data_IF_830022467484
#
_entry.id   IF_830022467484
#
_cell.length_a   1.000
_cell.length_b   1.000
_cell.length_c   1.000
_cell.angle_alpha   90.00
_cell.angle_beta   90.00
_cell.angle_gamma   90.00
#
_symmetry.space_group_name_H-M   'P 1'
#
loop_
_entity.id
_entity.type
_entity.pdbx_description
1 polymer ?
#
# COMPACT_ATOMS: atom_id res chain seq x y z
N UNK A 1 14.30 -8.64 16.14
CA UNK A 1 14.19 -7.32 16.49
C UNK A 1 14.23 -5.86 15.82
N UNK A 2 13.14 -6.37 14.92
CA UNK A 2 12.81 -5.07 13.70
C UNK A 2 12.71 -3.65 14.46
N UNK A 3 13.61 -2.78 14.97
CA UNK A 3 13.21 -1.49 15.33
C UNK A 3 12.06 -0.97 14.12
N UNK A 4 10.82 -0.38 14.55
CA UNK A 4 10.10 0.12 13.83
C UNK A 4 10.75 1.49 13.67
N UNK A 5 12.07 1.97 12.23
CA UNK A 5 11.93 3.45 12.01
C UNK A 5 11.54 3.99 11.64
N UNK A 6 10.96 5.28 12.99
CA UNK A 6 9.61 5.79 12.42
C UNK A 6 11.23 6.88 11.85
N UNK A 7 11.27 7.07 9.97
CA UNK A 7 11.92 7.81 9.42
C UNK A 7 10.98 8.70 8.74
N UNK A 8 11.17 9.64 8.42
CA UNK A 8 10.69 10.64 7.56
C UNK A 8 10.97 9.83 6.29
N UNK A 9 10.78 9.04 6.36
CA UNK A 9 10.88 8.45 4.75
C UNK A 9 9.15 8.19 4.39
N UNK A 10 8.53 8.30 3.00
CA UNK A 10 7.07 8.10 2.51
C UNK A 10 6.53 6.92 3.75
N UNK A 11 5.41 7.17 3.72
CA UNK A 11 4.68 6.37 4.55
C UNK A 11 3.58 5.46 3.33
N UNK A 12 4.07 4.15 3.23
CA UNK A 12 3.40 3.62 1.67
C UNK A 12 2.39 2.92 2.71
N UNK A 13 1.21 3.21 2.11
CA UNK A 13 -0.05 2.79 2.80
C UNK A 13 -1.04 1.89 1.42
N UNK A 14 -0.68 0.84 1.84
CA UNK A 14 -1.04 -0.09 0.62
C UNK A 14 -2.65 -0.32 0.99
N UNK A 15 -3.35 0.69 -0.52
CA UNK A 15 -4.51 0.78 -0.64
C UNK A 15 -5.17 -0.17 -1.65
N UNK A 16 -6.66 -0.14 -1.64
CA UNK A 16 -7.24 -0.65 -3.59
C UNK A 16 -7.36 0.74 -3.71
N UNK A 17 -7.36 1.14 -5.24
CA UNK A 17 -7.89 2.12 -5.99
C UNK A 17 -8.61 3.22 -5.61
N UNK A 18 -9.65 2.33 -5.06
CA UNK A 18 -10.47 3.54 -4.60
C UNK A 18 -10.33 4.39 -3.24
N UNK A 19 -9.43 3.65 -2.30
CA UNK A 19 -8.94 4.54 -1.53
C UNK A 19 -7.91 5.53 -1.19
N UNK A 20 -7.32 5.71 -2.82
CA UNK A 20 -6.36 6.50 -3.42
C UNK A 20 -6.59 8.32 -3.29
N UNK A 21 -8.19 8.42 -3.08
CA UNK A 21 -8.24 10.19 -2.97
C UNK A 21 -8.18 10.32 -1.07
N UNK A 22 -8.48 9.39 -0.61
CA UNK A 22 -8.30 9.35 0.86
C UNK A 22 -6.50 9.71 1.31
N UNK A 23 -5.96 8.73 0.64
CA UNK A 23 -4.32 9.31 1.18
C UNK A 23 -3.92 10.64 0.35
N UNK A 24 -4.27 10.77 -0.31
CA UNK A 24 -4.27 12.01 -1.21
C UNK A 24 -4.70 13.31 -0.28
N UNK A 25 -6.15 13.52 0.39
CA UNK A 25 -6.50 14.06 1.03
C UNK A 25 -5.54 14.08 2.22
N UNK A 26 -5.24 12.79 3.12
CA UNK A 26 -4.26 13.05 3.83
C UNK A 26 -2.86 13.18 4.25
N UNK A 27 -2.53 13.02 3.14
CA UNK A 27 -1.04 13.97 1.98
C UNK A 27 -1.29 15.54 2.07
N UNK A 28 -2.21 16.33 1.62
CA UNK A 28 -2.40 17.13 1.46
C UNK A 28 -2.71 18.24 3.21
N UNK A 29 -3.13 17.39 4.00
CA UNK A 29 -3.37 18.11 5.10
C UNK A 29 -1.96 17.46 6.08
N UNK A 30 -1.23 16.93 5.55
CA UNK A 30 0.45 16.79 6.35
C UNK A 30 1.08 17.75 5.80
N UNK A 31 1.03 17.78 4.83
CA UNK A 31 1.83 18.94 3.85
C UNK A 31 1.49 20.82 4.28
N UNK A 32 0.30 20.88 4.22
CA UNK A 32 -0.25 22.22 4.58
C UNK A 32 0.06 22.06 6.17
N UNK A 33 -0.03 21.28 7.24
CA UNK A 33 0.11 21.20 8.58
C UNK A 33 1.87 21.51 8.57
N UNK A 34 2.58 20.87 8.29
CA UNK A 34 4.33 21.13 7.79
C UNK A 34 4.41 22.93 7.37
N UNK A 35 3.41 23.22 6.47
CA UNK A 35 3.99 24.30 6.03
C UNK A 35 3.33 25.56 7.31
N UNK A 36 2.62 25.20 7.73
CA UNK A 36 2.13 26.07 8.41
C UNK A 36 3.11 26.24 9.66
N UNK A 37 3.18 25.22 9.92
CA UNK A 37 3.87 24.97 11.65
C UNK A 37 5.06 24.25 11.83
N UNK A 38 5.83 23.99 11.05
CA UNK A 38 7.00 23.40 10.76
C UNK A 38 8.05 24.30 10.72
N UNK A 39 7.92 25.52 11.60
CA UNK A 39 8.75 26.21 11.87
C UNK A 39 9.43 26.22 12.93
N UNK A 40 11.06 26.15 12.66
CA UNK A 40 12.08 26.18 13.29
C UNK A 40 13.19 27.08 12.98
N UNK A 41 13.10 28.02 14.07
CA UNK A 41 14.18 29.21 14.31
C UNK A 41 15.65 28.81 13.55
N UNK A 42 15.77 29.48 12.85
CA UNK A 42 17.38 29.18 11.72
C UNK A 42 17.02 27.99 11.25
N UNK A 43 16.53 27.38 10.32
CA UNK A 43 15.98 26.06 9.61
C UNK A 43 17.10 26.17 9.23
N UNK A 44 17.39 27.13 7.95
CA UNK A 44 18.36 27.01 7.01
C UNK A 44 19.56 26.68 7.33
N UNK A 45 20.20 27.15 7.82
CA UNK A 45 21.58 27.61 8.87
C UNK A 45 21.46 25.73 9.10
N UNK A 46 20.51 25.52 10.03
CA UNK A 46 20.82 24.44 10.63
C UNK A 46 20.77 23.17 10.00
N UNK A 47 19.55 23.41 8.37
CA UNK A 47 19.96 22.37 7.27
C UNK A 47 21.42 22.24 6.50
N UNK A 48 21.90 23.75 6.43
CA UNK A 48 23.36 23.55 5.68
C UNK A 48 24.02 22.75 6.67
N UNK A 49 24.14 22.90 8.24
CA UNK A 49 24.93 22.28 8.79
C UNK A 49 25.27 20.80 9.15
N UNK A 50 23.23 20.02 9.36
CA UNK A 50 23.11 19.06 8.80
C UNK A 50 23.61 18.58 7.45
N UNK A 51 23.56 19.07 6.46
CA UNK A 51 24.61 18.52 5.25
C UNK A 51 25.62 18.36 5.13
N UNK A 52 26.30 19.20 6.30
CA UNK A 52 28.13 18.80 6.51
C UNK A 52 28.26 17.61 6.95
N UNK A 53 27.24 17.08 7.76
CA UNK A 53 27.52 15.46 8.31
C UNK A 53 27.02 14.54 7.13
N UNK A 54 27.18 14.68 6.18
CA UNK A 54 26.85 13.95 4.85
C UNK A 54 28.24 13.02 4.47
N UNK A 55 29.19 14.35 5.17
CA UNK A 55 30.59 14.80 4.23
C UNK A 55 30.38 15.09 2.94
N UNK A 56 32.19 15.82 2.65
CA UNK A 56 32.02 16.45 1.58
C UNK A 56 31.33 16.52 -0.06
N UNK A 57 31.49 15.02 -0.29
CA UNK A 57 31.34 14.66 -1.91
C UNK A 57 29.35 14.48 -1.70
N UNK A 58 29.21 13.78 -0.63
CA UNK A 58 27.76 14.05 -0.69
C UNK A 58 27.08 15.01 -0.42
N UNK A 59 27.60 16.14 0.36
CA UNK A 59 26.87 17.24 0.50
C UNK A 59 26.89 17.78 -0.67
N UNK A 60 27.79 18.07 -1.37
CA UNK A 60 27.83 18.72 -2.67
C UNK A 60 26.64 17.61 -3.82
N UNK A 61 26.78 16.82 -3.40
CA UNK A 61 25.76 16.05 -4.43
C UNK A 61 24.53 16.32 -4.17
N UNK A 62 23.89 16.21 -2.84
CA UNK A 62 22.69 16.60 -2.27
C UNK A 62 22.53 18.20 -2.60
N UNK A 63 23.18 18.89 -2.25
CA UNK A 63 22.68 20.55 -2.85
C UNK A 63 22.73 20.96 -4.38
N UNK A 64 23.48 20.03 -4.69
CA UNK A 64 23.34 20.12 -6.71
C UNK A 64 21.95 19.86 -7.12
N UNK A 65 21.49 18.44 -6.24
CA UNK A 65 20.77 17.78 -6.77
C UNK A 65 19.10 18.11 -5.86
N UNK A 66 18.83 19.18 -5.44
CA UNK A 66 18.50 19.93 -4.54
C UNK A 66 17.79 20.98 -5.49
N UNK A 67 18.81 21.84 -5.99
CA UNK A 67 18.90 22.76 -6.91
C UNK A 67 18.20 22.32 -7.96
N UNK A 68 18.59 21.11 -8.59
CA UNK A 68 17.83 20.98 -10.02
C UNK A 68 16.40 20.78 -9.81
N UNK A 69 16.07 19.81 -8.47
CA UNK A 69 14.67 19.73 -8.37
C UNK A 69 13.99 20.97 -8.11
N UNK A 70 14.60 22.12 -7.08
CA UNK A 70 13.75 23.44 -6.92
C UNK A 70 13.14 24.10 -7.94
N UNK A 71 14.54 24.44 -8.98
CA UNK A 71 14.61 25.34 -9.79
C UNK A 71 13.67 24.76 -11.47
N UNK A 72 13.77 23.03 -11.55
CA UNK A 72 13.58 22.57 -12.67
C UNK A 72 12.32 21.86 -12.70
N UNK A 73 12.27 20.96 -11.48
CA UNK A 73 11.16 20.19 -11.10
C UNK A 73 10.98 18.96 -11.37
N UNK A 74 12.65 18.59 -11.36
CA UNK A 74 13.22 17.21 -12.05
C UNK A 74 13.03 16.24 -10.55
N UNK A 75 12.07 15.26 -10.88
CA UNK A 75 11.84 14.16 -9.67
C UNK A 75 12.53 13.61 -9.68
N UNK A 76 13.43 12.83 -10.74
CA UNK A 76 14.59 12.66 -10.75
C UNK A 76 15.32 12.36 -9.81
N UNK A 77 15.67 13.88 -9.82
CA UNK A 77 16.69 14.60 -8.98
C UNK A 77 16.45 14.62 -7.66
N UNK A 78 14.77 14.89 -6.65
CA UNK A 78 14.50 14.45 -5.88
C UNK A 78 14.87 13.33 -5.70
N UNK A 79 14.08 11.90 -5.76
CA UNK A 79 14.34 10.74 -5.93
C UNK A 79 15.85 10.42 -5.12
N UNK A 80 16.70 10.56 -6.01
CA UNK A 80 18.41 10.41 -5.82
C UNK A 80 18.63 11.25 -4.99
N UNK A 81 17.81 13.19 -4.45
CA UNK A 81 18.40 13.47 -3.09
C UNK A 81 18.02 12.29 -1.78
N UNK A 82 16.78 11.25 -1.66
CA UNK A 82 15.78 10.75 -0.96
C UNK A 82 17.29 9.50 -0.68
N UNK A 83 17.53 8.97 -1.69
CA UNK A 83 18.12 7.77 -1.61
C UNK A 83 19.44 8.01 -1.12
N UNK A 84 20.52 9.32 -1.05
CA UNK A 84 21.68 10.16 -0.63
C UNK A 84 21.18 9.89 0.76
N UNK A 85 20.03 10.98 1.36
CA UNK A 85 19.60 10.96 2.81
C UNK A 85 19.50 9.38 3.53
N UNK A 86 18.61 8.71 2.84
CA UNK A 86 18.04 7.27 3.52
C UNK A 86 19.16 6.77 3.92
N UNK A 87 20.51 6.72 3.04
CA UNK A 87 21.90 5.52 3.02
C UNK A 87 22.69 5.89 3.95
N UNK A 88 22.84 7.64 4.50
CA UNK A 88 23.55 8.34 5.10
C UNK A 88 23.05 7.58 6.60
N UNK A 89 24.20 6.78 7.41
CA UNK A 89 24.08 6.28 8.77
C UNK A 89 24.68 7.39 9.32
N UNK A 90 25.55 8.41 8.90
CA UNK A 90 26.02 9.69 9.82
C UNK A 90 24.77 10.86 10.41
N UNK A 91 23.81 10.83 9.87
CA UNK A 91 22.77 11.52 10.24
C UNK A 91 21.95 11.41 11.57
N UNK A 92 21.57 11.77 12.50
CA UNK A 92 20.36 11.56 13.53
C UNK A 92 19.13 12.18 12.77
N UNK A 93 18.16 11.09 13.02
CA UNK A 93 17.01 11.23 12.61
C UNK A 93 16.24 12.80 12.41
N UNK A 94 16.58 13.93 13.48
CA UNK A 94 15.94 15.06 13.75
C UNK A 94 16.94 16.08 12.30
N UNK A 95 18.01 15.64 12.15
CA UNK A 95 18.57 15.90 11.04
C UNK A 95 18.39 15.21 9.56
N UNK A 96 18.03 14.45 9.32
CA UNK A 96 17.91 13.86 8.17
C UNK A 96 16.43 14.41 7.93
N UNK A 97 14.86 14.57 8.76
CA UNK A 97 13.92 15.10 8.66
C UNK A 97 13.93 16.86 8.05
N UNK A 98 15.18 17.47 8.74
CA UNK A 98 15.34 18.81 8.63
C UNK A 98 15.84 18.66 6.93
N UNK A 99 16.77 18.01 6.47
CA UNK A 99 17.08 18.09 5.55
C UNK A 99 15.77 17.34 4.09
N UNK A 100 14.95 16.63 4.39
CA UNK A 100 13.80 15.95 3.73
C UNK A 100 13.05 17.42 3.77
N UNK A 101 12.86 17.95 4.45
CA UNK A 101 12.31 19.80 4.14
C UNK A 101 13.12 20.18 4.05
N UNK A 102 13.96 20.38 3.52
CA UNK A 102 15.23 21.18 2.74
C UNK A 102 15.26 21.36 1.73
N UNK A 103 15.22 20.19 1.40
CA UNK A 103 15.40 19.43 -0.11
C UNK A 103 14.08 19.57 -1.07
N UNK A 104 12.67 19.86 -0.19
CA UNK A 104 11.26 19.88 -1.04
C UNK A 104 10.51 21.45 -0.62
N UNK A 105 11.87 22.35 0.01
CA UNK A 105 11.23 23.92 0.53
C UNK A 105 10.23 23.89 1.70
N UNK A 106 10.09 23.10 1.67
CA UNK A 106 9.45 22.80 3.02
C UNK A 106 9.94 23.27 4.17
N UNK A 107 9.72 23.27 5.27
CA UNK A 107 10.16 23.75 7.01
C UNK A 107 10.18 22.19 7.18
N UNK A 108 10.54 22.19 8.63
CA UNK A 108 10.41 20.95 9.18
C UNK A 108 9.68 20.02 8.99
N UNK A 109 9.47 18.42 8.48
CA UNK A 109 8.50 17.82 8.49
C UNK A 109 8.32 17.39 9.76
N UNK A 110 7.09 17.37 10.33
CA UNK A 110 6.37 17.09 11.44
C UNK A 110 5.29 15.61 11.32
N UNK A 111 5.07 15.95 10.30
CA UNK A 111 3.78 15.18 9.94
C UNK A 111 4.39 14.43 8.09
N UNK A 112 4.53 12.98 8.24
CA UNK A 112 5.16 12.64 7.39
C UNK A 112 4.20 12.18 5.72
N UNK A 113 4.23 12.40 4.66
CA UNK A 113 3.47 12.42 3.80
C UNK A 113 3.15 11.03 3.40
N UNK A 114 1.91 10.79 3.51
CA UNK A 114 1.32 9.25 2.89
C UNK A 114 1.76 9.32 1.92
N UNK A 115 1.66 8.19 1.09
CA UNK A 115 1.53 7.26 -0.47
C UNK A 115 1.12 6.22 -0.42
N UNK A 116 -0.19 6.39 -1.38
CA UNK A 116 -0.75 5.10 -2.24
C UNK A 116 0.43 4.23 -2.31
N UNK A 117 -0.01 2.70 -1.98
CA UNK A 117 0.73 1.61 -2.58
C UNK A 117 -0.32 1.05 -3.41
N UNK A 118 -0.25 0.70 -4.67
CA UNK A 118 -1.41 -0.26 -5.18
C UNK A 118 -0.52 -1.79 -5.83
N UNK A 119 -1.41 -2.49 -5.97
CA UNK A 119 -1.09 -3.77 -6.45
C UNK A 119 -1.14 -3.50 -7.94
N UNK A 120 -0.82 -4.57 -8.51
CA UNK A 120 -1.25 -4.18 -10.19
C UNK A 120 -2.63 -4.39 -10.56
N UNK A 121 -3.25 -5.84 -9.71
CA UNK A 121 -4.89 -6.09 -9.72
C UNK A 121 -5.34 -5.09 -8.09
N UNK A 122 -5.57 -3.99 -8.16
CA UNK A 122 -6.28 -3.04 -7.71
C UNK A 122 -7.47 -3.18 -7.44
N UNK A 123 -7.98 -3.84 -8.69
CA UNK A 123 -9.56 -3.47 -8.58
C UNK A 123 -9.93 -5.48 -8.95
N UNK A 124 -10.42 -6.03 -7.89
CA UNK A 124 -11.34 -7.50 -7.92
C UNK A 124 -12.43 -7.43 -8.34
N UNK A 125 -13.18 -7.80 -9.14
CA UNK A 125 -14.50 -7.92 -9.09
C UNK A 125 -15.12 -9.23 -8.01
N UNK A 126 -16.43 -8.21 -8.00
CA UNK A 126 -17.19 -9.45 -6.95
C UNK A 126 -17.62 -10.71 -7.75
N UNK A 127 -18.69 -11.61 -7.28
CA UNK A 127 -19.34 -12.50 -7.56
C UNK A 127 -20.21 -12.40 -8.65
N UNK A 128 -21.06 -10.98 -8.54
CA UNK A 128 -22.14 -10.55 -9.40
C UNK A 128 -21.28 -9.54 -11.04
N UNK A 129 -19.74 -10.02 -10.75
CA UNK A 129 -19.16 -9.14 -12.03
C UNK A 129 -18.62 -7.71 -11.66
N UNK A 130 -19.68 -7.11 -10.45
CA UNK A 130 -19.83 -5.97 -10.20
C UNK A 130 -18.56 -5.56 -9.12
N UNK A 131 -18.26 -3.98 -8.51
CA UNK A 131 -17.44 -4.00 -7.49
C UNK A 131 -17.46 -4.97 -6.47
N UNK A 132 -16.44 -5.22 -6.13
CA UNK A 132 -16.73 -5.98 -4.37
C UNK A 132 -16.60 -5.49 -3.42
N UNK A 133 -17.88 -5.86 -2.85
CA UNK A 133 -18.55 -5.35 -1.83
C UNK A 133 -19.29 -5.99 -1.02
N UNK A 134 -18.86 -5.94 0.84
CA UNK A 134 -19.24 -6.38 1.58
C UNK A 134 -20.96 -5.90 1.90
N UNK A 135 -21.30 -4.91 1.01
CA UNK A 135 -22.65 -4.24 1.31
C UNK A 135 -23.52 -5.01 0.19
N UNK A 136 -22.96 -5.17 -0.52
CA UNK A 136 -23.74 -5.82 -2.01
C UNK A 136 -23.38 -7.65 -1.69
N UNK A 137 -22.90 -7.97 -0.78
CA UNK A 137 -22.88 -9.36 -0.16
C UNK A 137 -22.38 -10.38 -1.60
N UNK A 138 -21.46 -9.77 -2.54
CA UNK A 138 -20.64 -10.47 -3.82
C UNK A 138 -19.36 -10.63 -3.20
N UNK A 139 -19.00 -11.21 -2.19
CA UNK A 139 -17.41 -11.30 -1.40
C UNK A 139 -16.78 -12.48 -1.45
N UNK A 140 -15.80 -13.06 -1.38
CA UNK A 140 -15.35 -14.21 -1.02
C UNK A 140 -14.85 -13.59 0.02
N UNK A 141 -14.71 -14.27 1.46
CA UNK A 141 -14.10 -14.12 2.88
C UNK A 141 -13.06 -14.69 2.87
N UNK A 142 -11.96 -14.03 3.46
CA UNK A 142 -10.56 -14.84 3.77
C UNK A 142 -10.27 -16.05 4.62
N UNK A 143 -11.89 -16.11 5.30
CA UNK A 143 -12.46 -17.45 6.24
C UNK A 143 -13.20 -18.68 5.98
N UNK A 144 -13.55 -18.07 4.68
CA UNK A 144 -14.90 -18.76 3.70
C UNK A 144 -14.49 -20.44 3.96
N UNK A 145 -15.38 -21.26 4.21
CA UNK A 145 -14.89 -23.30 3.50
C UNK A 145 -14.59 -23.18 2.40
N UNK A 146 -13.88 -24.13 1.95
CA UNK A 146 -13.75 -24.38 0.50
C UNK A 146 -14.86 -24.72 -0.28
N UNK A 147 -15.86 -25.46 0.62
CA UNK A 147 -16.79 -25.60 -0.37
C UNK A 147 -18.12 -24.71 -0.89
N UNK A 148 -17.83 -23.72 0.24
CA UNK A 148 -18.48 -22.49 0.35
C UNK A 148 -17.78 -21.60 -1.30
N UNK A 149 -16.48 -21.38 -1.50
CA UNK A 149 -15.29 -20.81 -2.38
C UNK A 149 -15.86 -21.17 -3.61
N UNK A 150 -15.88 -22.71 -3.60
CA UNK A 150 -16.11 -23.29 -4.80
C UNK A 150 -17.70 -23.04 -5.38
N UNK A 151 -18.69 -22.71 -4.36
CA UNK A 151 -20.12 -23.39 -4.50
C UNK A 151 -20.36 -21.61 -5.64
N UNK A 152 -19.75 -20.77 -4.87
CA UNK A 152 -19.75 -19.24 -4.84
C UNK A 152 -19.00 -19.00 -6.65
N UNK A 153 -17.73 -19.15 -7.08
CA UNK A 153 -17.17 -19.25 -8.29
C UNK A 153 -17.85 -19.98 -9.36
N UNK A 154 -18.50 -21.23 -8.94
CA UNK A 154 -19.30 -21.98 -10.09
C UNK A 154 -20.49 -21.09 -10.66
N UNK A 155 -21.21 -20.19 -9.45
CA UNK A 155 -22.31 -19.90 -9.48
C UNK A 155 -22.13 -18.12 -9.89
N UNK A 156 -20.59 -17.65 -10.16
CA UNK A 156 -20.41 -16.46 -10.99
C UNK A 156 -20.80 -16.34 -12.32
N UNK A 157 -21.58 -14.94 -12.49
CA UNK A 157 -21.81 -14.79 -13.91
C UNK A 157 -20.60 -14.88 -15.05
N UNK A 158 -20.62 -15.36 -16.15
CA UNK A 158 -19.92 -15.52 -16.94
C UNK A 158 -20.24 -14.63 -18.29
N UNK A 159 -19.34 -14.75 -19.80
CA UNK A 159 -19.54 -13.61 -21.02
C UNK A 159 -20.87 -13.87 -20.87
N UNK A 160 -22.02 -12.71 -21.19
CA UNK A 160 -23.55 -12.91 -21.37
C UNK A 160 -23.63 -13.31 -22.63
N UNK A 161 -22.67 -13.04 -23.61
CA UNK A 161 -23.28 -13.51 -25.14
C UNK A 161 -22.81 -14.71 -25.20
N UNK A 162 -22.32 -16.09 -24.28
CA UNK A 162 -22.28 -17.31 -24.37
C UNK A 162 -23.28 -18.18 -23.92
N UNK A 163 -23.88 -18.42 -24.48
CA UNK A 163 -25.17 -18.90 -23.73
C UNK A 163 -25.43 -20.71 -23.79
N UNK A 164 -24.60 -21.35 -24.72
CA UNK A 164 -24.89 -22.73 -24.95
C UNK A 164 -22.81 -22.67 -24.97
N UNK A 165 -22.69 -24.12 -24.62
CA UNK A 165 -21.54 -24.62 -24.43
C UNK A 165 -20.18 -24.30 -25.65
N UNK A 166 -20.92 -24.89 -26.75
CA UNK A 166 -20.68 -24.18 -27.94
C UNK A 166 -20.47 -23.26 -28.77
N UNK A 167 -20.92 -22.27 -27.52
CA UNK A 167 -20.67 -20.51 -28.83
C UNK A 167 -19.54 -20.36 -28.25
N UNK A 168 -18.63 -19.65 -28.99
CA UNK A 168 -17.25 -18.80 -28.60
C UNK A 168 -17.41 -17.83 -27.81
N UNK A 169 -16.69 -17.50 -26.26
CA UNK A 169 -16.59 -16.80 -25.64
C UNK A 169 -15.76 -15.48 -25.87
N UNK A 170 -16.11 -14.31 -24.89
CA UNK A 170 -15.03 -13.36 -25.16
C UNK A 170 -14.29 -13.71 -23.19
N UNK A 171 -13.03 -13.31 -23.64
CA UNK A 171 -12.51 -13.40 -21.47
C UNK A 171 -12.40 -12.04 -21.41
N UNK A 172 -12.22 -10.99 -22.31
CA UNK A 172 -12.48 -9.44 -21.90
C UNK A 172 -13.92 -9.07 -21.14
N UNK A 173 -14.84 -10.06 -21.89
CA UNK A 173 -16.14 -9.48 -21.43
C UNK A 173 -16.65 -10.14 -19.71
N UNK A 174 -15.81 -11.01 -19.60
CA UNK A 174 -15.93 -12.46 -18.51
C UNK A 174 -15.48 -11.85 -17.71
N UNK A 175 -16.13 -11.29 -16.24
CA UNK A 175 -15.80 -11.26 -14.77
C UNK A 175 -15.00 -12.53 -13.94
N UNK A 176 -15.14 -13.87 -14.55
CA UNK A 176 -14.07 -14.34 -14.00
C UNK A 176 -12.72 -14.92 -14.83
N UNK A 177 -12.53 -13.95 -15.99
CA UNK A 177 -11.05 -13.88 -16.67
C UNK A 177 -10.29 -12.73 -15.47
N UNK A 178 -10.73 -11.88 -15.05
CA UNK A 178 -10.23 -10.78 -14.03
C UNK A 178 -9.35 -11.97 -12.62
N UNK A 179 -10.66 -13.10 -12.07
CA UNK A 179 -9.73 -13.81 -11.37
C UNK A 179 -8.73 -14.44 -11.84
N UNK A 180 -8.83 -15.12 -13.34
CA UNK A 180 -7.73 -15.52 -13.75
C UNK A 180 -6.35 -15.04 -13.69
N UNK A 181 -6.50 -13.77 -13.99
CA UNK A 181 -4.94 -12.75 -14.20
C UNK A 181 -4.81 -12.97 -12.52
N UNK A 182 -5.45 -13.10 -11.48
CA UNK A 182 -4.55 -13.11 -10.13
C UNK A 182 -4.05 -14.26 -10.06
N UNK A 183 -5.13 -15.44 -9.78
CA UNK A 183 -5.16 -17.02 -9.44
C UNK A 183 -4.67 -17.61 -10.52
N UNK A 184 -3.83 -17.40 -11.81
CA UNK A 184 -4.02 -18.61 -12.50
C UNK A 184 -2.29 -17.66 -13.31
N UNK A 185 -1.55 -18.94 -13.39
CA UNK A 185 -0.22 -19.32 -13.91
C UNK A 185 -0.34 -18.76 -15.59
N UNK A 186 -0.05 -18.79 -15.87
CA UNK A 186 0.48 -17.97 -17.85
C UNK A 186 -0.17 -18.92 -18.30
N UNK A 187 0.07 -20.14 -18.64
CA UNK A 187 0.00 -21.69 -18.78
C UNK A 187 -1.57 -21.66 -18.80
N UNK A 188 -2.32 -21.92 -17.80
CA UNK A 188 -3.69 -21.62 -17.31
C UNK A 188 -4.25 -20.82 -18.20
N UNK A 189 -3.95 -18.99 -18.11
CA UNK A 189 -4.57 -18.13 -18.33
C UNK A 189 -4.55 -18.34 -20.31
N UNK A 190 -3.36 -18.89 -21.17
CA UNK A 190 -3.60 -19.17 -22.47
C UNK A 190 -3.87 -20.48 -22.65
N UNK A 191 -4.49 -21.32 -21.53
CA UNK A 191 -5.31 -22.29 -21.95
C UNK A 191 -7.12 -21.95 -22.01
N UNK A 192 -7.01 -21.32 -20.80
CA UNK A 192 -8.47 -20.29 -20.99
C UNK A 192 -8.68 -19.39 -22.13
N UNK A 193 -7.90 -18.89 -22.26
CA UNK A 193 -8.34 -17.63 -23.50
C UNK A 193 -8.63 -18.28 -24.92
N UNK A 194 -7.36 -19.51 -25.24
CA UNK A 194 -7.72 -19.80 -26.50
C UNK A 194 -8.82 -21.04 -26.57
N UNK A 195 -9.20 -21.83 -25.16
CA UNK A 195 -10.41 -22.84 -24.94
C UNK A 195 -11.80 -22.19 -24.96
N UNK A 196 -11.55 -20.96 -24.55
CA UNK A 196 -12.98 -19.93 -24.27
C UNK A 196 -13.19 -19.69 -26.05
N UNK A 197 -12.26 -18.61 -26.63
CA UNK A 197 -12.51 -18.00 -28.14
C UNK A 197 -12.75 -19.30 -28.71
N UNK A 198 -12.64 -20.30 -28.71
CA UNK A 198 -13.14 -21.69 -29.48
C UNK A 198 -14.11 -22.50 -29.49
N UNK A 199 -14.91 -22.19 -28.36
CA UNK A 199 -15.57 -23.41 -27.26
C UNK A 199 -15.13 -24.17 -26.96
N UNK A 200 -13.51 -24.95 -26.87
CA UNK A 200 -13.55 -25.68 -26.31
C UNK A 200 -12.89 -26.00 -25.52
N UNK A 201 -13.72 -25.16 -24.10
CA UNK A 201 -13.72 -25.83 -22.99
C UNK A 201 -15.26 -25.08 -22.30
N UNK A 202 -15.85 -25.68 -21.23
CA UNK A 202 -16.95 -25.03 -20.65
C UNK A 202 -16.47 -24.43 -19.48
N UNK A 203 -17.43 -23.65 -19.06
CA UNK A 203 -17.14 -22.26 -17.77
C UNK A 203 -17.49 -22.82 -16.56
N UNK A 204 -17.61 -24.17 -16.34
CA UNK A 204 -17.41 -24.55 -15.05
C UNK A 204 -16.35 -25.15 -15.43
N UNK A 205 -15.85 -25.89 -16.52
CA UNK A 205 -14.42 -26.25 -16.52
C UNK A 205 -13.11 -25.22 -16.58
N UNK A 206 -13.47 -24.18 -17.37
CA UNK A 206 -12.69 -23.03 -16.68
C UNK A 206 -12.57 -22.55 -15.61
N UNK A 207 -13.75 -22.37 -14.62
CA UNK A 207 -13.67 -21.74 -13.59
C UNK A 207 -12.64 -22.81 -12.51
N UNK A 208 -12.34 -24.00 -12.70
CA UNK A 208 -11.78 -24.34 -11.93
C UNK A 208 -10.05 -24.42 -11.29
N UNK A 209 -9.10 -23.62 -12.58
CA UNK A 209 -7.98 -23.30 -11.89
C UNK A 209 -8.39 -22.17 -10.88
N UNK A 210 -9.62 -20.95 -10.72
CA UNK A 210 -9.45 -19.86 -10.46
C UNK A 210 -9.85 -20.98 -9.08
N UNK A 211 -10.54 -21.66 -9.04
CA UNK A 211 -11.09 -22.02 -7.01
C UNK A 211 -9.98 -23.13 -6.71
N UNK A 212 -8.92 -23.55 -7.60
CA UNK A 212 -7.69 -23.98 -7.29
C UNK A 212 -6.64 -23.01 -6.51
N UNK A 213 -6.47 -22.25 -7.36
CA UNK A 213 -5.73 -20.66 -7.08
C UNK A 213 -6.26 -20.07 -5.78
N UNK A 214 -7.63 -19.85 -5.20
CA UNK A 214 -8.18 -19.73 -4.47
C UNK A 214 -7.58 -20.29 -3.32
N UNK A 215 -8.00 -21.35 -3.38
CA UNK A 215 -8.35 -22.48 -2.09
C UNK A 215 -6.37 -22.50 -1.70
N UNK A 216 -5.77 -22.48 -2.98
CA UNK A 216 -4.31 -22.88 -2.59
C UNK A 216 -3.23 -21.72 -2.22
N UNK A 217 -4.19 -20.54 -1.88
CA UNK A 217 -3.60 -19.43 -1.16
C UNK A 217 -4.08 -19.36 -0.18
N UNK A 218 -5.44 -19.43 0.21
CA UNK A 218 -6.49 -19.44 1.25
C UNK A 218 -5.67 -20.67 2.43
N UNK A 219 -5.20 -21.68 2.13
CA UNK A 219 -4.73 -22.67 2.82
C UNK A 219 -3.58 -22.46 4.10
N UNK A 220 -2.66 -22.21 3.38
CA UNK A 220 -1.45 -21.58 4.63
C UNK A 220 -1.70 -20.50 5.25
N UNK A 221 -2.91 -19.59 4.90
CA UNK A 221 -3.80 -18.50 6.15
C UNK A 221 -4.34 -19.55 6.69
N UNK A 222 -5.28 -20.27 6.08
CA UNK A 222 -6.22 -21.14 7.69
C UNK A 222 -5.68 -21.52 8.62
N UNK A 223 -4.52 -21.97 7.97
CA UNK A 223 -3.36 -23.24 8.73
C UNK A 223 -2.78 -22.39 10.21
N UNK A 224 -2.06 -20.90 9.27
CA UNK A 224 -1.84 -19.97 10.70
C UNK A 224 -2.84 -19.31 11.38
N UNK A 225 -4.10 -19.32 11.02
CA UNK A 225 -5.21 -18.74 11.47
C UNK A 225 -5.71 -19.59 13.16
N UNK A 226 -5.50 -21.01 12.50
CA UNK A 226 -5.85 -21.89 13.82
C UNK A 226 -5.66 -22.02 15.22
N UNK A 227 -4.58 -21.37 15.18
CA UNK A 227 -3.70 -21.29 16.34
C UNK A 227 -4.40 -19.77 17.35
N UNK A 228 -4.65 -18.90 16.49
CA UNK A 228 -5.22 -18.02 17.59
C UNK A 228 -6.77 -18.09 17.24
N UNK A 229 -7.37 -19.39 16.73
CA UNK A 229 -8.55 -19.88 16.99
C UNK A 229 -8.73 -20.10 18.72
N UNK A 230 -7.81 -21.40 18.80
CA UNK A 230 -7.63 -22.24 19.39
C UNK A 230 -7.41 -21.42 20.43
N UNK A 231 -6.68 -20.45 21.10
CA UNK A 231 -6.21 -19.77 21.93
C UNK A 231 -7.07 -18.19 21.43
N UNK A 232 -8.11 -17.61 21.80
CA UNK A 232 -8.59 -16.47 22.32
C UNK A 232 -7.34 -15.66 23.36
N UNK A 233 -6.54 -16.00 24.32
CA UNK A 233 -5.74 -15.61 24.99
C UNK A 233 -4.70 -14.93 24.47
N UNK A 234 -4.13 -15.53 23.70
CA UNK A 234 -3.04 -15.11 22.17
C UNK A 234 -3.17 -14.04 21.72
N UNK A 235 -4.52 -14.28 21.38
CA UNK A 235 -5.00 -12.97 20.53
C UNK A 235 -5.41 -11.99 21.00
N UNK A 236 -5.64 -11.75 22.41
CA UNK A 236 -5.87 -11.05 23.12
C UNK A 236 -4.81 -9.78 23.81
N UNK A 237 -3.34 -10.75 24.04
CA UNK A 237 -2.37 -10.84 24.70
C UNK A 237 -1.79 -9.78 23.28
N UNK A 238 -1.97 -10.63 21.80
CA UNK A 238 -1.25 -9.58 21.09
C UNK A 238 -2.00 -8.34 20.25
N UNK A 239 -3.02 -8.00 20.67
CA UNK A 239 -3.74 -6.81 20.64
C UNK A 239 -3.63 -5.66 21.43
N UNK A 240 -3.39 -6.13 22.72
CA UNK A 240 -3.03 -5.19 23.65
C UNK A 240 -1.84 -4.89 23.77
N UNK A 241 -0.61 -5.61 23.19
CA UNK A 241 0.66 -5.76 23.25
C UNK A 241 1.26 -4.66 21.88
N UNK A 242 -0.47 -4.45 20.60
CA UNK A 242 -0.33 -4.20 19.01
C UNK A 242 -0.43 -2.63 19.74
N UNK A 243 -1.79 -2.39 20.57
CA UNK A 243 -2.26 -0.86 21.08
C UNK A 243 -1.25 -0.26 21.72
N UNK A 244 -0.65 -0.58 22.72
CA UNK A 244 0.42 0.00 23.69
C UNK A 244 1.47 0.26 22.73
N UNK A 245 2.21 -0.61 21.58
CA UNK A 245 2.89 0.10 20.73
C UNK A 245 2.48 1.07 19.74
N UNK A 246 1.42 1.12 19.41
CA UNK A 246 0.60 2.29 18.64
C UNK A 246 0.72 3.50 19.34
N UNK A 247 -0.16 3.20 20.62
CA UNK A 247 -0.52 4.12 21.50
C UNK A 247 0.76 4.96 21.72
N UNK A 248 2.10 4.43 21.75
CA UNK A 248 3.50 5.20 21.86
C UNK A 248 3.49 5.99 20.88
N UNK A 249 3.82 5.24 19.59
CA UNK A 249 3.65 5.50 18.20
C UNK A 249 2.96 7.32 17.91
N UNK A 250 1.80 7.04 18.59
CA UNK A 250 0.41 8.56 18.42
C UNK A 250 0.90 9.48 19.41
N UNK A 251 1.25 9.10 20.70
CA UNK A 251 1.68 9.59 21.64
C UNK A 251 3.01 11.02 21.39
N UNK A 252 3.90 10.02 20.66
CA UNK A 252 5.06 11.36 20.02
C UNK A 252 4.82 11.84 18.69
N UNK A 253 4.16 11.25 18.28
CA UNK A 253 3.35 12.08 17.17
C UNK A 253 2.49 13.75 17.49
N UNK A 254 1.46 13.11 18.18
CA UNK A 254 1.12 14.04 18.88
C UNK A 254 1.68 15.35 19.55
N UNK A 255 2.76 14.73 20.57
CA UNK A 255 3.42 15.77 21.43
C UNK A 255 4.40 16.46 20.72
N UNK A 256 4.82 16.15 19.16
CA UNK A 256 5.13 16.97 18.18
C UNK A 256 4.70 17.66 17.35
N UNK A 257 3.24 17.94 17.60
CA UNK A 257 2.07 18.20 16.76
C UNK A 257 1.74 19.24 17.83
N UNK A 258 1.46 19.15 18.97
CA UNK A 258 1.14 20.21 20.03
C UNK A 258 2.35 20.94 20.43
N UNK A 259 3.52 20.60 20.41
CA UNK A 259 4.47 21.82 20.30
C UNK A 259 4.71 22.45 19.23
N UNK A 260 4.29 22.07 18.22
CA UNK A 260 4.72 23.07 16.92
C UNK A 260 3.41 23.89 16.65
N UNK A 261 1.95 23.44 17.14
CA UNK A 261 0.94 24.51 17.24
C UNK A 261 1.29 25.46 18.41
N UNK A 262 2.05 25.24 19.56
CA UNK A 262 2.09 26.10 20.96
C UNK A 262 1.14 25.59 21.74
N UNK A 263 0.46 24.86 21.62
CA UNK A 263 -0.34 23.78 22.79
C UNK A 263 0.10 22.58 23.66
N UNK A 264 1.20 23.22 23.77
CA UNK A 264 2.21 22.25 25.22
C UNK A 264 2.15 22.83 26.33
N UNK A 265 1.04 22.72 27.46
CA UNK A 265 0.20 23.12 28.83
C UNK A 265 1.29 22.49 29.66
N UNK A 266 2.31 22.56 29.85
CA UNK A 266 3.37 22.06 30.98
C UNK A 266 3.05 22.72 31.57
#
# INVERSE_FOLDING_TARGET
>A
MTGVQTCALPIYVPVGEDQVPHVEMTREVARRFNHLYGREPEFEEKALEAAKKLGSKRTKLYLELRTEYQEKGNEEALESARAVLAEAQSLSMADRERLFGYLEGARKIILPEPQALLTQESRMPGLDGQKMSKSYNNTIALREDAATIEKKVRTMPTDPARVRKTDPGDPARCPVWQLHQVYSDDAKREWVQAGCKSAGIGCIECKQPVIDGILKEQQPMMERAQTYLDDPSLLRAIIADGCDKARKVAQETMRDVREAMGLDYS
#
